data_IF_213975334801
#
_entry.id   IF_213975334801
#
_cell.length_a   1.000
_cell.length_b   1.000
_cell.length_c   1.000
_cell.angle_alpha   90.00
_cell.angle_beta   90.00
_cell.angle_gamma   90.00
#
_symmetry.space_group_name_H-M   'P 1'
#
loop_
_entity.id
_entity.type
_entity.pdbx_description
1 polymer ?
#
# COMPACT_ATOMS: atom_id res chain seq x y z
N UNK A 1 16.11 35.48 -31.22
CA UNK A 1 16.01 33.94 -31.93
C UNK A 1 16.60 32.93 -30.90
N UNK A 2 17.57 32.90 -30.47
CA UNK A 2 18.72 32.13 -29.54
C UNK A 2 18.08 32.58 -27.75
N UNK A 3 17.88 33.52 -27.78
CA UNK A 3 17.30 34.24 -26.20
C UNK A 3 16.24 33.91 -25.76
N UNK A 4 14.98 33.16 -26.74
CA UNK A 4 13.58 32.78 -26.66
C UNK A 4 13.65 31.18 -26.20
N UNK A 5 14.57 30.57 -27.13
CA UNK A 5 15.22 29.81 -26.55
C UNK A 5 16.17 29.08 -25.31
N UNK A 6 16.71 29.86 -25.02
CA UNK A 6 17.07 29.67 -23.54
C UNK A 6 15.87 29.97 -21.94
N UNK A 7 15.27 30.20 -22.72
CA UNK A 7 14.04 30.80 -21.78
C UNK A 7 13.10 29.71 -21.51
N UNK A 8 13.08 29.46 -22.78
CA UNK A 8 11.79 27.92 -22.89
C UNK A 8 12.47 27.05 -22.68
N UNK A 9 13.73 26.85 -22.51
CA UNK A 9 14.78 25.73 -21.74
C UNK A 9 15.10 25.73 -20.59
N UNK A 10 14.90 26.76 -19.72
CA UNK A 10 14.92 27.00 -18.55
C UNK A 10 13.84 27.34 -18.05
N UNK A 11 12.61 27.46 -18.69
CA UNK A 11 11.06 27.59 -17.63
C UNK A 11 10.84 26.07 -18.41
N UNK A 12 11.14 25.07 -18.87
CA UNK A 12 10.89 23.52 -18.86
C UNK A 12 12.09 22.96 -17.75
N UNK A 13 12.81 23.16 -17.36
CA UNK A 13 13.79 23.13 -16.31
C UNK A 13 12.97 23.30 -14.98
N UNK A 14 12.91 24.46 -14.69
CA UNK A 14 12.13 24.71 -13.94
C UNK A 14 10.61 24.30 -13.39
N UNK A 15 10.11 23.05 -14.50
CA UNK A 15 9.04 22.09 -14.10
C UNK A 15 9.46 21.12 -13.28
N UNK A 16 10.60 20.52 -13.60
CA UNK A 16 11.03 19.20 -12.67
C UNK A 16 11.20 19.19 -11.18
N UNK A 17 10.02 19.47 -10.61
CA UNK A 17 10.01 19.42 -9.17
C UNK A 17 9.60 18.39 -9.28
N UNK A 18 10.66 16.82 -9.08
CA UNK A 18 10.18 15.46 -8.51
C UNK A 18 9.76 16.16 -7.70
N UNK A 19 8.18 15.45 -7.17
CA UNK A 19 7.04 15.37 -5.93
C UNK A 19 7.27 14.42 -5.92
N UNK A 20 8.24 13.94 -5.05
CA UNK A 20 8.24 12.69 -4.18
C UNK A 20 7.20 12.51 -3.11
N UNK A 21 6.37 11.93 -3.14
CA UNK A 21 5.37 11.53 -1.88
C UNK A 21 5.89 11.08 -0.69
N UNK A 22 6.46 12.22 0.01
CA UNK A 22 6.90 11.49 1.41
C UNK A 22 6.04 11.24 2.21
N UNK A 23 6.27 10.33 3.03
CA UNK A 23 5.94 8.83 3.85
C UNK A 23 5.11 10.05 5.38
N UNK A 24 4.14 9.55 5.94
CA UNK A 24 3.16 10.58 6.31
C UNK A 24 4.08 10.69 7.54
N UNK A 25 3.45 11.97 7.98
CA UNK A 25 4.81 12.68 9.47
C UNK A 25 4.59 11.86 10.82
N UNK A 26 3.03 11.40 10.84
CA UNK A 26 2.74 11.04 11.76
C UNK A 26 1.79 9.18 11.59
N UNK A 27 3.00 7.95 11.26
CA UNK A 27 2.27 7.05 10.75
C UNK A 27 1.78 6.47 11.58
N UNK A 28 1.68 6.54 12.90
CA UNK A 28 0.65 5.83 13.71
C UNK A 28 -0.70 6.15 14.23
N UNK A 29 -1.13 7.54 13.47
CA UNK A 29 -1.88 7.70 13.50
C UNK A 29 -2.99 8.36 12.37
N UNK A 30 -3.80 7.14 11.86
CA UNK A 30 -4.56 6.98 10.82
C UNK A 30 -5.24 8.33 10.68
N UNK A 31 -5.81 8.78 11.37
CA UNK A 31 -6.83 10.67 11.24
C UNK A 31 -5.60 11.75 10.83
N UNK A 32 -4.20 11.60 11.54
CA UNK A 32 -3.14 12.75 10.58
C UNK A 32 -2.99 12.26 9.24
N UNK A 33 -2.36 10.57 9.12
CA UNK A 33 -2.46 10.46 7.67
C UNK A 33 -3.31 11.39 6.94
N UNK A 34 -4.87 10.93 6.90
CA UNK A 34 -5.57 10.92 5.99
C UNK A 34 -6.20 13.00 5.80
N UNK A 35 -5.65 13.60 7.39
CA UNK A 35 -5.58 15.08 7.09
C UNK A 35 -4.35 15.71 6.34
N UNK A 36 -3.11 14.81 6.86
CA UNK A 36 -2.08 15.34 5.69
C UNK A 36 -1.89 15.07 4.20
N UNK A 37 -2.62 13.77 4.07
CA UNK A 37 -2.67 13.01 3.00
C UNK A 37 -4.39 13.38 2.58
N UNK A 38 -5.35 13.88 2.42
CA UNK A 38 -6.67 13.83 1.23
C UNK A 38 -6.77 13.49 0.45
N UNK A 39 -6.30 12.80 -0.83
CA UNK A 39 -6.00 11.88 -2.09
C UNK A 39 -5.81 10.72 -1.31
N UNK A 40 -5.34 10.50 0.18
CA UNK A 40 -4.95 9.10 0.19
C UNK A 40 -6.31 8.26 0.79
N UNK A 41 -7.22 9.56 1.56
CA UNK A 41 -8.54 8.93 2.13
C UNK A 41 -9.63 9.02 1.33
N UNK A 42 -9.50 9.71 0.19
CA UNK A 42 -10.49 9.46 -0.95
C UNK A 42 -10.28 7.97 -1.38
N UNK A 43 -8.70 7.61 -1.88
CA UNK A 43 -8.35 6.31 -2.78
C UNK A 43 -9.31 5.47 -1.64
N UNK A 44 -8.87 5.24 -0.12
CA UNK A 44 -8.86 4.65 1.06
C UNK A 44 -10.80 3.94 0.46
N UNK A 45 -11.49 5.26 0.58
CA UNK A 45 -12.92 5.21 0.81
C UNK A 45 -13.33 4.35 -0.30
N UNK A 46 -12.81 4.88 -1.73
CA UNK A 46 -13.13 4.13 -3.10
C UNK A 46 -12.49 2.42 -2.82
N UNK A 47 -11.58 2.51 -2.40
CA UNK A 47 -11.06 0.54 -2.27
C UNK A 47 -12.03 0.04 -1.44
N UNK A 48 -12.52 0.69 -0.66
CA UNK A 48 -13.12 -0.18 0.41
C UNK A 48 -15.06 0.02 -0.24
N UNK A 49 -15.29 0.87 -0.61
CA UNK A 49 -16.58 0.36 -1.00
C UNK A 49 -16.67 -0.31 -2.28
N UNK A 50 -15.78 -0.72 -2.64
CA UNK A 50 -15.49 -1.24 -3.95
C UNK A 50 -15.06 -2.89 -3.96
N UNK A 51 -14.47 -3.10 -2.43
CA UNK A 51 -13.74 -4.52 -2.30
C UNK A 51 -14.68 -4.62 -1.00
N UNK A 52 -14.98 -3.78 -0.23
CA UNK A 52 -15.41 -4.42 1.12
C UNK A 52 -14.95 -4.43 2.30
N UNK A 53 -13.32 -4.18 2.26
CA UNK A 53 -12.19 -4.64 3.22
C UNK A 53 -11.90 -3.34 3.93
N UNK A 54 -12.28 -3.43 5.04
CA UNK A 54 -11.82 -1.92 6.05
C UNK A 54 -10.75 -1.32 5.94
N UNK A 55 -10.94 -0.06 5.63
CA UNK A 55 -9.52 0.80 5.51
C UNK A 55 -8.28 0.46 6.70
N UNK A 56 -8.79 0.51 7.55
CA UNK A 56 -8.00 0.15 8.43
C UNK A 56 -7.33 -0.98 8.91
N UNK A 57 -7.77 -2.24 8.03
CA UNK A 57 -6.68 -2.96 7.97
C UNK A 57 -5.93 -3.05 6.77
N UNK A 58 -6.13 -3.05 5.62
CA UNK A 58 -4.86 -2.58 4.46
C UNK A 58 -4.00 -1.06 4.71
N UNK A 59 -4.34 -0.30 5.67
CA UNK A 59 -3.77 0.48 5.81
C UNK A 59 -2.31 0.31 7.14
N UNK A 60 -2.87 -0.42 7.57
CA UNK A 60 -2.20 -1.93 8.80
C UNK A 60 -1.23 -2.12 8.26
N UNK A 61 -1.76 -3.04 6.88
CA UNK A 61 -1.25 -4.19 6.36
C UNK A 61 -0.09 -3.28 5.57
N UNK A 62 -0.41 -1.97 4.92
CA UNK A 62 0.84 -1.24 4.14
C UNK A 62 1.64 -0.58 4.54
N UNK A 63 1.38 0.03 6.12
CA UNK A 63 2.68 -0.03 6.90
C UNK A 63 3.64 -0.93 7.10
N UNK A 64 3.12 -2.11 7.66
CA UNK A 64 3.77 -3.11 8.14
C UNK A 64 4.67 -3.58 6.72
N UNK A 65 4.55 -3.72 5.47
CA UNK A 65 5.21 -3.90 4.19
C UNK A 65 5.80 -2.23 4.10
N UNK A 66 5.70 -1.45 3.60
CA UNK A 66 6.40 -0.67 3.43
C UNK A 66 7.05 0.77 4.00
N UNK A 67 6.08 0.52 5.20
CA UNK A 67 5.89 1.85 6.58
C UNK A 67 6.05 3.25 5.31
N UNK A 68 4.67 2.91 4.34
CA UNK A 68 4.20 3.98 3.56
C UNK A 68 5.43 4.47 2.32
N UNK A 69 6.50 3.96 2.14
CA UNK A 69 7.37 4.05 0.92
C UNK A 69 7.37 3.99 -0.30
N UNK A 70 6.86 4.92 -0.70
CA UNK A 70 6.18 4.65 -2.40
C UNK A 70 7.01 3.70 -3.45
N UNK A 71 8.30 3.62 -3.09
CA UNK A 71 9.40 3.27 -3.64
C UNK A 71 10.27 2.03 -3.07
N UNK A 72 9.53 1.54 -2.14
CA UNK A 72 10.19 0.48 -1.16
C UNK A 72 10.66 -0.89 -1.73
N UNK A 73 12.20 -1.30 -1.85
CA UNK A 73 12.27 -2.44 -2.55
C UNK A 73 13.41 -3.31 -1.84
N UNK A 74 13.67 -4.41 -2.03
CA UNK A 74 14.42 -5.15 -0.98
C UNK A 74 15.54 -5.12 -0.96
N UNK A 75 17.09 -5.25 -0.19
CA UNK A 75 17.91 -4.75 -0.60
C UNK A 75 18.70 -5.69 -1.56
N UNK A 76 19.81 -4.56 -1.87
CA UNK A 76 20.65 -5.08 -2.97
C UNK A 76 21.38 -6.02 -2.73
N UNK A 77 21.30 -7.47 -3.62
CA UNK A 77 22.47 -8.48 -3.22
C UNK A 77 23.48 -8.49 -4.08
N UNK A 78 24.80 -8.37 -3.32
CA UNK A 78 26.09 -8.16 -3.83
C UNK A 78 27.17 -9.82 -3.30
N UNK A 79 27.70 -10.12 -4.45
CA UNK A 79 28.71 -10.92 -4.41
C UNK A 79 30.16 -10.07 -4.72
N UNK A 80 31.07 -10.24 -4.18
CA UNK A 80 32.33 -9.96 -4.40
C UNK A 80 32.22 -8.10 -5.06
N UNK A 81 31.50 -7.34 -3.87
CA UNK A 81 30.89 -6.44 -4.83
C UNK A 81 30.35 -6.09 -5.88
N UNK A 82 30.04 -6.70 -6.70
CA UNK A 82 29.06 -7.34 -7.87
C UNK A 82 28.01 -6.94 -7.65
N UNK A 83 26.80 -6.16 -8.01
CA UNK A 83 25.32 -6.18 -7.29
C UNK A 83 24.83 -7.71 -8.78
N UNK A 84 24.48 -8.92 -7.60
CA UNK A 84 23.61 -9.71 -8.00
C UNK A 84 22.11 -9.50 -8.49
N UNK A 85 21.34 -8.42 -7.84
CA UNK A 85 20.15 -8.34 -7.90
C UNK A 85 19.73 -8.28 -6.79
N UNK A 86 18.00 -8.34 -6.48
CA UNK A 86 17.59 -8.65 -5.20
C UNK A 86 16.94 -9.51 -5.26
N UNK A 87 16.26 -9.81 -3.46
CA UNK A 87 16.13 -10.93 -3.41
C UNK A 87 14.34 -11.49 -3.90
N UNK A 88 13.89 -10.37 -4.64
CA UNK A 88 12.68 -10.45 -4.71
C UNK A 88 12.17 -9.07 -5.46
N UNK A 89 11.27 -9.67 -6.66
CA UNK A 89 10.63 -8.14 -7.47
C UNK A 89 9.65 -7.66 -6.42
N UNK A 90 9.47 -7.69 -5.35
CA UNK A 90 8.74 -6.91 -4.76
C UNK A 90 9.02 -5.63 -4.70
N UNK A 91 7.81 -4.87 -5.04
CA UNK A 91 7.95 -3.22 -5.33
C UNK A 91 6.92 -2.29 -4.47
N UNK A 92 7.19 -1.42 -4.52
CA UNK A 92 6.50 -0.03 -4.03
C UNK A 92 5.66 -0.16 -2.53
N UNK A 93 4.36 0.29 -2.41
CA UNK A 93 3.85 0.57 -1.34
C UNK A 93 3.25 -1.08 -0.49
N UNK A 94 2.65 -1.81 -1.61
CA UNK A 94 2.29 -2.93 -1.51
C UNK A 94 3.25 -4.32 -1.45
N UNK A 95 4.48 -3.75 -1.61
CA UNK A 95 5.31 -4.88 -2.11
C UNK A 95 5.29 -6.14 -1.90
N UNK A 96 4.97 -5.62 -4.04
CA UNK A 96 3.51 -6.67 -4.59
C UNK A 96 4.77 -7.54 -5.40
N UNK A 97 4.61 -8.85 -5.72
CA UNK A 97 6.04 -9.40 -6.79
C UNK A 97 5.37 -9.25 -8.32
N UNK A 98 5.59 -9.25 -9.49
CA UNK A 98 5.16 -8.40 -10.56
C UNK A 98 4.19 -9.56 -11.52
N UNK A 99 4.55 -10.97 -11.16
CA UNK A 99 3.00 -12.03 -11.25
C UNK A 99 1.91 -11.58 -10.22
N UNK A 100 2.04 -11.56 -9.18
CA UNK A 100 0.71 -10.81 -8.15
C UNK A 100 0.01 -9.65 -8.92
N UNK A 101 0.90 -8.35 -9.33
CA UNK A 101 0.57 -7.42 -9.83
C UNK A 101 0.02 -7.52 -11.12
N UNK A 102 0.30 -8.48 -11.77
CA UNK A 102 -0.48 -8.46 -13.69
C UNK A 102 -1.41 -9.43 -13.63
N UNK A 103 -1.85 -10.37 -12.71
CA UNK A 103 -2.64 -10.96 -11.97
C UNK A 103 -4.25 -9.91 -11.87
N UNK A 104 -3.61 -9.30 -10.39
CA UNK A 104 -4.30 -7.70 -10.21
C UNK A 104 -5.07 -6.94 -11.63
N UNK A 105 -4.14 -6.62 -12.44
CA UNK A 105 -4.13 -5.39 -13.61
C UNK A 105 -5.14 -6.22 -14.73
N UNK A 106 -4.83 -7.39 -14.76
CA UNK A 106 -5.58 -8.43 -15.94
C UNK A 106 -7.17 -8.50 -15.15
N UNK A 107 -7.41 -8.80 -13.87
CA UNK A 107 -8.65 -9.42 -13.42
C UNK A 107 -9.45 -7.73 -12.85
N UNK A 108 -8.95 -6.46 -13.23
CA UNK A 108 -9.49 -5.39 -13.09
C UNK A 108 -9.61 -4.75 -13.89
N UNK A 109 -8.61 -4.82 -14.92
CA UNK A 109 -8.87 -3.94 -16.03
C UNK A 109 -8.48 -2.56 -15.81
N UNK A 110 -7.27 -2.61 -14.82
CA UNK A 110 -6.23 -1.62 -14.86
C UNK A 110 -4.84 -1.64 -15.23
N UNK A 111 -4.94 -1.58 -16.51
CA UNK A 111 -3.77 -2.08 -17.20
C UNK A 111 -2.56 -1.24 -16.87
N UNK A 112 -2.68 0.17 -16.44
CA UNK A 112 -2.03 0.99 -16.56
C UNK A 112 -1.67 1.50 -14.80
N UNK A 113 -2.06 0.30 -13.83
CA UNK A 113 -1.99 1.04 -12.55
C UNK A 113 -0.23 1.01 -12.55
N UNK A 114 0.42 1.53 -11.32
CA UNK A 114 1.72 1.97 -11.23
C UNK A 114 1.75 1.24 -9.57
N UNK A 115 2.45 0.61 -8.97
CA UNK A 115 3.08 -0.21 -7.64
C UNK A 115 3.35 1.30 -6.60
N UNK A 116 4.25 2.05 -6.93
CA UNK A 116 4.39 3.26 -6.49
C UNK A 116 3.31 4.40 -6.54
N UNK A 117 2.05 4.17 -6.82
CA UNK A 117 1.39 5.02 -7.08
C UNK A 117 0.19 4.68 -5.31
N UNK A 118 -0.56 5.53 -4.61
CA UNK A 118 -0.93 4.94 -3.46
C UNK A 118 -2.06 4.73 -4.08
N UNK A 119 -3.02 5.27 -4.66
CA UNK A 119 -4.43 4.97 -4.99
C UNK A 119 -4.33 2.94 -5.64
N UNK A 120 -3.67 3.21 -7.05
CA UNK A 120 -3.54 1.53 -7.09
C UNK A 120 -3.06 0.47 -5.92
N UNK A 121 -2.16 0.97 -5.47
CA UNK A 121 -1.50 -0.40 -4.17
C UNK A 121 -2.72 -0.10 -3.16
N UNK A 122 -3.24 0.51 -2.81
CA UNK A 122 -4.12 0.12 -1.76
C UNK A 122 -5.52 -0.34 -2.51
N UNK A 123 -5.67 -0.17 -3.90
CA UNK A 123 -6.98 -0.94 -4.49
C UNK A 123 -6.61 -2.06 -4.56
N UNK A 124 -4.87 -2.99 -5.04
CA UNK A 124 -4.84 -3.88 -5.34
C UNK A 124 -4.67 -4.47 -3.94
N UNK A 125 -4.35 -3.98 -2.42
CA UNK A 125 -4.25 -4.59 -1.87
C UNK A 125 -6.05 -4.76 -1.08
N UNK A 126 -6.78 -4.41 -1.61
CA UNK A 126 -8.56 -4.34 -1.40
C UNK A 126 -9.19 -5.81 -2.21
N UNK A 127 -8.75 -5.73 -3.49
CA UNK A 127 -8.69 -7.04 -4.41
C UNK A 127 -8.19 -8.11 -3.86
N UNK A 128 -7.04 -8.20 -3.42
CA UNK A 128 -6.10 -9.35 -2.87
C UNK A 128 -6.79 -9.85 -1.62
N UNK A 129 -7.01 -8.96 -0.57
CA UNK A 129 -7.83 -9.55 0.57
C UNK A 129 -9.38 -9.61 0.50
N UNK A 130 -9.67 -9.05 -0.61
CA UNK A 130 -11.33 -9.87 -1.43
C UNK A 130 -11.26 -11.05 -1.84
N UNK A 131 -10.17 -11.35 -2.22
CA UNK A 131 -9.77 -12.78 -2.63
C UNK A 131 -9.69 -13.51 -1.64
N UNK A 132 -8.95 -13.41 -1.36
CA UNK A 132 -8.41 -14.12 0.63
C UNK A 132 -9.65 -14.25 1.16
N UNK A 133 -10.23 -13.68 1.52
CA UNK A 133 -12.10 -13.88 1.96
C UNK A 133 -13.00 -15.18 1.01
N UNK A 134 -12.97 -14.78 -0.23
CA UNK A 134 -13.59 -15.75 -1.48
C UNK A 134 -12.84 -16.95 -1.13
N UNK A 135 -11.52 -17.58 -1.24
CA UNK A 135 -10.65 -18.26 -1.52
C UNK A 135 -10.94 -19.15 0.03
N UNK A 136 -10.27 -18.66 0.68
CA UNK A 136 -9.84 -19.02 2.10
C UNK A 136 -10.84 -18.85 3.42
N UNK A 137 -12.21 -18.44 3.12
CA UNK A 137 -12.73 -17.55 4.17
C UNK A 137 -12.56 -16.45 4.91
N UNK A 138 -11.38 -16.14 4.90
CA UNK A 138 -10.40 -15.00 6.04
C UNK A 138 -11.79 -14.00 5.96
N UNK A 139 -11.80 -13.60 6.87
CA UNK A 139 -13.28 -12.32 7.40
C UNK A 139 -11.85 -10.97 6.62
N UNK A 140 -12.30 -10.25 5.83
CA UNK A 140 -12.15 -8.70 5.50
C UNK A 140 -11.64 -8.12 7.12
N UNK A 141 -12.28 -8.38 7.98
CA UNK A 141 -11.82 -7.51 9.45
C UNK A 141 -10.84 -8.25 9.87
N UNK A 142 -10.49 -9.21 9.68
CA UNK A 142 -9.01 -9.84 10.52
C UNK A 142 -7.98 -10.03 9.82
N UNK A 143 -7.64 -8.67 9.97
CA UNK A 143 -6.21 -8.12 10.04
C UNK A 143 -5.01 -9.17 10.29
N UNK A 144 -5.18 -9.76 10.87
CA UNK A 144 -3.70 -11.21 11.42
C UNK A 144 -3.85 -12.07 10.22
N UNK A 145 -5.58 -12.68 9.94
CA UNK A 145 -5.75 -13.71 8.91
C UNK A 145 -5.37 -13.21 7.56
N UNK A 146 -5.78 -11.87 7.36
CA UNK A 146 -5.42 -11.06 6.12
C UNK A 146 -4.10 -10.65 6.15
N UNK A 147 -2.81 -10.60 7.08
CA UNK A 147 -1.69 -10.52 6.90
C UNK A 147 -1.20 -11.90 6.61
N UNK A 148 -1.20 -12.95 7.08
CA UNK A 148 -1.17 -14.21 6.99
C UNK A 148 -1.38 -14.58 5.63
N UNK A 149 -2.58 -14.00 5.08
CA UNK A 149 -2.78 -14.77 3.41
C UNK A 149 -1.91 -13.73 2.47
N UNK A 150 -1.59 -12.45 3.05
CA UNK A 150 0.00 -11.84 2.15
C UNK A 150 0.34 -12.23 1.72
N UNK A 151 1.54 -12.82 2.80
CA UNK A 151 2.92 -13.08 3.14
C UNK A 151 3.12 -14.40 2.10
N UNK A 152 1.85 -15.35 2.69
CA UNK A 152 2.47 -16.85 2.38
C UNK A 152 1.82 -17.08 0.94
N UNK A 153 0.54 -16.20 0.35
CA UNK A 153 -0.02 -16.55 -1.04
C UNK A 153 -1.12 -17.25 -0.37
N UNK A 154 -2.36 -16.86 -1.26
CA UNK A 154 -3.83 -17.57 -0.48
C UNK A 154 -3.63 -19.65 -0.38
N UNK A 155 -2.50 -19.98 -1.52
CA UNK A 155 -2.60 -21.19 -1.39
C UNK A 155 -1.44 -21.62 -0.27
N UNK A 156 -0.23 -20.77 -0.09
CA UNK A 156 0.41 -21.35 1.22
C UNK A 156 -0.28 -21.11 2.47
N UNK A 157 -1.32 -20.29 2.60
CA UNK A 157 -1.79 -19.84 3.68
C UNK A 157 -3.41 -20.98 3.87
N UNK A 158 -3.56 -22.00 2.76
CA UNK A 158 -4.52 -22.56 2.89
C UNK A 158 -3.62 -24.22 3.37
N UNK A 159 -2.59 -24.34 3.16
CA UNK A 159 -1.75 -24.96 3.19
C UNK A 159 -1.14 -25.02 5.00
N UNK A 160 -1.78 -24.11 5.38
CA UNK A 160 -1.00 -23.61 7.32
C UNK A 160 0.69 -23.66 6.88
N UNK A 161 1.59 -23.18 5.79
CA UNK A 161 2.76 -22.76 6.04
C UNK A 161 3.49 -21.89 7.06
N UNK A 162 2.49 -21.01 7.02
CA UNK A 162 2.74 -20.05 8.25
C UNK A 162 2.75 -20.55 9.68
N UNK A 163 2.84 -21.77 9.90
CA UNK A 163 2.39 -22.01 11.14
C UNK A 163 3.66 -22.91 12.22
N UNK A 164 4.81 -22.63 11.01
CA UNK A 164 6.06 -23.19 11.10
C UNK A 164 7.18 -21.33 11.21
N UNK A 165 6.00 -20.86 10.92
CA UNK A 165 6.90 -19.25 10.88
C UNK A 165 6.70 -19.01 11.83
N UNK A 166 7.20 -18.99 13.16
CA UNK A 166 6.84 -18.22 14.64
C UNK A 166 6.87 -16.90 14.55
N UNK A 167 7.79 -15.79 13.76
CA UNK A 167 7.99 -14.73 13.54
C UNK A 167 7.03 -13.96 12.56
N UNK A 168 6.80 -15.03 11.54
CA UNK A 168 5.62 -14.25 10.79
C UNK A 168 4.39 -14.28 11.66
N UNK A 169 3.79 -14.99 12.71
CA UNK A 169 2.65 -15.15 13.12
C UNK A 169 2.67 -14.15 14.32
N UNK A 170 4.16 -13.60 15.04
CA UNK A 170 4.34 -12.38 15.72
C UNK A 170 4.25 -11.59 14.51
N UNK A 171 4.50 -10.94 13.86
CA UNK A 171 4.43 -10.06 12.68
C UNK A 171 2.87 -9.67 12.50
N UNK A 172 2.30 -10.57 12.31
CA UNK A 172 0.65 -10.71 11.97
C UNK A 172 -0.06 -9.89 13.21
N UNK A 173 0.55 -10.50 14.51
CA UNK A 173 -0.36 -9.93 15.40
C UNK A 173 -0.11 -8.24 15.77
N UNK A 174 1.03 -7.93 15.46
CA UNK A 174 1.71 -6.13 15.42
C UNK A 174 0.46 -5.77 14.39
N UNK A 175 0.47 -6.08 13.17
CA UNK A 175 -0.80 -5.79 12.08
C UNK A 175 -1.96 -5.19 12.75
N UNK A 176 -2.58 -6.78 13.47
CA UNK A 176 -3.58 -6.67 14.06
C UNK A 176 -3.35 -6.06 15.26
N UNK A 177 -3.04 -5.69 16.24
CA UNK A 177 -2.79 -4.89 17.02
C UNK A 177 -2.77 -3.27 16.10
N UNK A 178 -2.30 -2.85 15.06
CA UNK A 178 -2.40 -1.83 14.39
C UNK A 178 -3.37 -1.45 13.95
N UNK A 179 -4.14 -2.41 13.08
CA UNK A 179 -5.53 -2.31 12.82
C UNK A 179 -6.52 -1.65 13.57
N UNK A 180 -6.15 -2.34 14.73
CA UNK A 180 -7.51 -2.15 16.00
C UNK A 180 -7.43 -0.88 16.10
N UNK A 181 -5.83 -0.04 16.38
CA UNK A 181 -5.41 1.36 16.98
C UNK A 181 -5.74 2.49 15.34
N UNK A 182 -5.51 1.65 14.90
CA UNK A 182 -5.92 3.18 13.47
C UNK A 182 -7.63 2.73 13.07
N UNK A 183 -8.34 1.86 13.44
CA UNK A 183 -9.75 1.80 13.70
C UNK A 183 -10.42 2.49 14.67
N UNK A 184 -9.84 2.68 15.66
CA UNK A 184 -10.32 3.58 16.80
C UNK A 184 -10.30 4.73 16.46
N UNK A 185 -8.64 4.90 15.89
CA UNK A 185 -8.83 6.47 15.80
C UNK A 185 -9.60 6.90 14.77
N UNK A 186 -9.45 6.28 13.65
CA UNK A 186 -10.49 6.55 12.29
C UNK A 186 -12.15 6.62 12.70
N UNK A 187 -12.55 5.90 13.58
CA UNK A 187 -14.13 6.05 14.25
C UNK A 187 -14.49 7.99 14.87
N UNK A 188 -13.18 8.49 15.03
CA UNK A 188 -13.16 9.79 15.84
C UNK A 188 -13.26 11.07 14.94
N UNK A 189 -12.45 10.51 13.33
CA UNK A 189 -12.15 11.85 12.53
C UNK A 189 -12.87 11.64 11.07
N UNK A 190 -13.58 9.95 10.81
CA UNK A 190 -14.10 9.92 9.54
C UNK A 190 -14.91 11.15 8.81
N UNK A 191 -15.82 11.65 10.14
CA UNK A 191 -17.02 12.29 9.68
C UNK A 191 -16.55 14.03 9.19
N UNK A 192 -15.31 13.94 9.75
CA UNK A 192 -14.42 15.71 9.55
C UNK A 192 -13.72 15.69 8.52
N UNK A 193 -13.17 14.15 7.99
CA UNK A 193 -12.35 14.43 6.99
C UNK A 193 -13.42 14.16 5.85
N UNK A 194 -14.45 13.79 5.49
CA UNK A 194 -15.49 13.87 4.24
C UNK A 194 -15.97 14.90 4.16
N UNK A 195 -15.96 15.73 4.83
CA UNK A 195 -16.74 17.17 5.15
C UNK A 195 -15.50 18.05 4.32
N UNK A 196 -14.16 18.25 4.93
CA UNK A 196 -13.11 19.07 4.57
C UNK A 196 -12.91 18.85 2.64
N UNK A 197 -13.30 18.36 2.11
CA UNK A 197 -13.34 17.82 0.40
C UNK A 197 -13.80 19.14 -0.49
N UNK A 198 -14.28 20.11 -0.24
CA UNK A 198 -14.71 21.13 -1.44
C UNK A 198 -14.68 22.42 -1.11
N UNK A 199 -13.40 22.65 -0.02
CA UNK A 199 -13.40 24.19 0.31
C UNK A 199 -11.62 24.19 0.30
N UNK A 200 -10.45 23.97 -0.39
CA UNK A 200 -9.45 24.70 -0.57
C UNK A 200 -9.27 24.68 -2.02
#
# INVERSE_FOLDING_TARGET
MRWLRFVVVASLLAGLSACSTRPPAQPENLCQIFREKPEWHKAALKMNEKWGTPIHVVMAMMYQESSYVHDAQPPMQYFLFIPTGRASSAYGYAQVKDETWADYQRETGNSWSDRDDFADAIDFMGWYTNKAQRLNGTSKWDAYGQYLNYHEGWGGYRRGSYRSKGWLMKTSRKVEARAQRYGAQYRQCKDQLSRGGWFW
#
